data_IF_476200539022
#
_entry.id   IF_476200539022
#
_cell.length_a   1.000
_cell.length_b   1.000
_cell.length_c   1.000
_cell.angle_alpha   90.00
_cell.angle_beta   90.00
_cell.angle_gamma   90.00
#
_symmetry.space_group_name_H-M   'P 1'
#
loop_
_entity.id
_entity.type
_entity.pdbx_description
1 polymer ?
#
# COMPACT_ATOMS: atom_id res chain seq x y z
N UNK A 1 33.86 -52.63 56.16
CA UNK A 1 33.73 -51.30 55.28
C UNK A 1 32.66 -51.40 54.60
N UNK A 2 31.61 -50.46 54.48
CA UNK A 2 30.35 -50.44 54.37
C UNK A 2 30.38 -49.56 52.88
N UNK A 3 30.10 -50.22 51.86
CA UNK A 3 30.16 -48.96 50.87
C UNK A 3 28.50 -48.44 51.08
N UNK A 4 27.80 -47.60 51.13
CA UNK A 4 27.04 -46.51 51.11
C UNK A 4 26.68 -46.27 49.53
N UNK A 5 25.50 -46.80 48.92
CA UNK A 5 25.34 -46.40 47.51
C UNK A 5 24.49 -45.25 47.74
N UNK A 6 24.88 -44.08 47.34
CA UNK A 6 24.00 -43.06 47.04
C UNK A 6 22.93 -43.11 45.55
N UNK A 7 21.94 -43.94 45.59
CA UNK A 7 21.19 -44.10 44.36
C UNK A 7 20.08 -42.85 44.74
N UNK A 8 19.29 -42.17 45.77
CA UNK A 8 18.91 -41.35 45.43
C UNK A 8 19.34 -40.22 44.64
N UNK A 9 20.79 -39.87 45.41
CA UNK A 9 21.42 -38.23 44.92
C UNK A 9 21.24 -38.74 43.17
N UNK A 10 21.36 -39.59 42.80
CA UNK A 10 22.17 -39.96 41.36
C UNK A 10 20.58 -39.53 40.39
N UNK A 11 19.58 -40.09 40.83
CA UNK A 11 18.20 -40.13 40.58
C UNK A 11 17.46 -39.06 40.52
N UNK A 12 17.73 -37.83 41.58
CA UNK A 12 17.36 -36.35 41.88
C UNK A 12 18.29 -36.03 40.56
N UNK A 13 19.72 -35.71 40.27
CA UNK A 13 20.24 -34.77 39.55
C UNK A 13 19.96 -35.53 38.02
N UNK A 14 19.34 -37.04 37.62
CA UNK A 14 18.53 -37.16 36.33
C UNK A 14 17.51 -36.32 36.11
N UNK A 15 16.76 -36.72 37.18
CA UNK A 15 15.23 -35.72 37.14
C UNK A 15 15.32 -33.88 36.95
N UNK A 16 16.27 -33.35 37.32
CA UNK A 16 16.26 -32.50 36.91
C UNK A 16 17.15 -31.49 35.86
N UNK A 17 18.04 -33.41 35.35
CA UNK A 17 18.33 -32.33 33.78
C UNK A 17 17.30 -32.69 33.05
N UNK A 18 16.73 -33.89 33.29
CA UNK A 18 15.50 -33.72 32.40
C UNK A 18 14.13 -32.86 32.36
N UNK A 19 14.27 -32.30 33.36
CA UNK A 19 13.26 -30.96 33.09
C UNK A 19 13.84 -29.83 32.49
N UNK A 20 15.40 -29.99 32.82
CA UNK A 20 16.39 -28.81 32.01
C UNK A 20 16.32 -29.53 29.98
N UNK A 21 15.92 -30.75 29.59
CA UNK A 21 15.51 -31.08 28.55
C UNK A 21 14.24 -30.23 27.70
N UNK A 22 15.01 -29.09 27.54
CA UNK A 22 14.95 -28.56 26.70
C UNK A 22 13.08 -28.30 25.94
N UNK A 23 12.07 -27.67 26.53
CA UNK A 23 11.49 -26.64 25.58
C UNK A 23 12.27 -26.27 24.65
N UNK A 24 13.06 -26.25 23.35
CA UNK A 24 13.27 -25.38 22.82
C UNK A 24 11.76 -24.65 21.92
N UNK A 25 12.06 -23.22 21.84
CA UNK A 25 11.21 -22.14 21.01
C UNK A 25 11.33 -23.36 19.89
N UNK A 26 10.29 -23.83 19.35
CA UNK A 26 10.68 -24.63 17.65
C UNK A 26 10.08 -23.19 17.18
N UNK A 27 11.29 -22.67 16.35
CA UNK A 27 11.15 -21.15 15.68
C UNK A 27 11.10 -22.17 14.09
N UNK A 28 9.90 -22.00 14.14
CA UNK A 28 9.29 -22.50 12.01
C UNK A 28 9.21 -20.77 11.54
N UNK A 29 10.36 -21.39 10.45
CA UNK A 29 10.02 -20.31 9.25
C UNK A 29 8.59 -20.84 8.68
N UNK A 30 8.39 -19.24 7.99
CA UNK A 30 7.11 -19.79 7.12
C UNK A 30 7.76 -19.15 5.83
N UNK A 31 8.33 -20.21 4.97
CA UNK A 31 9.11 -19.57 3.90
C UNK A 31 8.45 -18.89 2.86
N UNK A 32 7.13 -18.90 3.03
CA UNK A 32 6.37 -18.61 1.44
C UNK A 32 5.07 -17.52 1.65
N UNK A 33 5.76 -16.44 2.34
CA UNK A 33 4.44 -15.66 2.30
C UNK A 33 4.54 -14.68 1.11
N UNK A 34 3.07 -14.15 0.28
CA UNK A 34 3.20 -13.94 -0.85
C UNK A 34 2.71 -12.64 -0.77
N UNK A 35 3.11 -11.37 -1.36
CA UNK A 35 1.53 -10.32 -1.42
C UNK A 35 1.97 -10.52 -3.20
N UNK A 36 0.79 -10.20 -3.82
CA UNK A 36 0.15 -10.11 -5.18
C UNK A 36 0.10 -8.45 -5.44
N UNK A 37 0.35 -7.86 -6.44
CA UNK A 37 -0.07 -7.07 -6.89
C UNK A 37 -0.76 -6.49 -8.01
N UNK A 38 -2.04 -6.48 -8.46
CA UNK A 38 -2.96 -6.53 -9.42
C UNK A 38 -3.87 -5.61 -9.69
N UNK A 39 -3.74 -4.85 -11.51
CA UNK A 39 -4.31 -3.75 -12.01
C UNK A 39 -5.17 -4.17 -13.09
N UNK A 40 -6.25 -3.52 -13.23
CA UNK A 40 -7.26 -2.93 -14.20
C UNK A 40 -7.90 -1.78 -14.47
N UNK A 41 -7.78 -1.70 -15.79
CA UNK A 41 -8.05 0.33 -16.30
C UNK A 41 -9.32 -0.04 -17.50
N UNK A 42 -10.15 0.52 -17.52
CA UNK A 42 -11.08 0.44 -18.15
C UNK A 42 -11.17 2.14 -18.64
N UNK A 43 -10.82 2.37 -19.94
CA UNK A 43 -10.36 3.42 -20.44
C UNK A 43 -11.09 3.43 -22.11
N UNK A 44 -12.01 3.93 -22.69
CA UNK A 44 -12.45 4.20 -23.96
C UNK A 44 -11.55 5.15 -25.07
N UNK A 45 -10.56 5.76 -24.57
CA UNK A 45 -10.02 6.49 -24.65
C UNK A 45 -8.56 7.41 -24.11
N UNK A 46 -7.24 6.86 -23.93
CA UNK A 46 -6.98 6.49 -22.25
C UNK A 46 -5.77 7.30 -22.72
N UNK A 47 -6.41 8.56 -21.76
CA UNK A 47 -5.48 9.70 -21.74
C UNK A 47 -4.73 9.53 -20.64
N UNK A 48 -4.23 8.47 -19.82
CA UNK A 48 -3.55 8.52 -18.71
C UNK A 48 -3.09 6.85 -18.66
N UNK A 49 -1.61 7.17 -18.82
CA UNK A 49 -0.68 5.96 -18.62
C UNK A 49 -1.15 5.79 -17.25
N UNK A 50 -0.70 3.89 -16.78
CA UNK A 50 -1.22 3.89 -15.60
C UNK A 50 -0.45 2.63 -15.40
N UNK A 51 0.15 1.91 -14.44
CA UNK A 51 0.90 0.71 -13.89
C UNK A 51 0.95 0.59 -12.60
N UNK A 52 0.77 -0.93 -12.33
CA UNK A 52 1.27 -1.18 -11.09
C UNK A 52 2.91 -1.15 -10.97
N UNK A 53 3.38 -0.35 -9.43
CA UNK A 53 4.75 -0.01 -9.50
C UNK A 53 5.14 -0.65 -8.93
N UNK A 54 5.22 -1.44 -7.79
CA UNK A 54 5.97 -2.93 -7.41
C UNK A 54 5.23 -4.44 -7.63
N UNK A 55 6.79 -4.63 -8.07
CA UNK A 55 6.47 -6.82 -8.46
C UNK A 55 5.80 -7.06 -7.26
N UNK A 56 5.24 -8.25 -7.46
CA UNK A 56 4.83 -9.39 -6.20
C UNK A 56 5.89 -9.47 -5.28
N UNK A 57 5.62 -9.71 -3.44
CA UNK A 57 6.65 -9.42 -3.00
C UNK A 57 6.34 -10.80 -2.38
N UNK A 58 7.91 -11.79 -1.73
CA UNK A 58 7.68 -12.53 -1.08
C UNK A 58 8.56 -12.35 0.14
N UNK A 59 7.99 -12.85 1.39
CA UNK A 59 8.35 -12.59 2.77
C UNK A 59 8.58 -13.59 3.80
N UNK A 60 8.95 -13.59 4.20
CA UNK A 60 9.70 -14.91 5.41
C UNK A 60 9.22 -14.39 6.53
N UNK A 61 8.41 -15.32 7.38
CA UNK A 61 8.36 -14.37 8.72
C UNK A 61 8.07 -15.97 9.61
N UNK A 62 9.17 -15.48 10.17
CA UNK A 62 9.61 -16.52 11.97
C UNK A 62 8.46 -16.69 12.79
N UNK A 63 8.06 -17.95 12.95
CA UNK A 63 6.91 -17.72 14.92
C UNK A 63 7.92 -17.16 16.00
N UNK A 64 9.17 -16.88 15.78
CA UNK A 64 9.67 -16.24 16.97
C UNK A 64 9.67 -15.01 17.03
N UNK A 65 9.69 -14.64 15.82
CA UNK A 65 9.40 -12.53 16.23
C UNK A 65 7.90 -12.43 16.00
N UNK A 66 6.80 -13.24 16.08
CA UNK A 66 5.10 -13.18 16.42
C UNK A 66 4.93 -12.83 17.69
N UNK A 67 4.57 -11.75 18.05
CA UNK A 67 3.87 -11.37 19.54
C UNK A 67 2.50 -12.58 19.39
N UNK A 68 1.86 -13.30 20.39
CA UNK A 68 0.55 -14.22 20.60
C UNK A 68 -0.17 -13.08 21.16
N UNK A 69 -1.08 -12.90 20.43
CA UNK A 69 -2.25 -12.19 20.79
C UNK A 69 -3.76 -12.84 20.68
N UNK A 70 -4.90 -12.97 21.93
CA UNK A 70 -5.98 -13.72 21.64
C UNK A 70 -5.75 -14.93 20.67
N UNK A 71 -4.72 -15.91 20.70
CA UNK A 71 -5.02 -17.37 19.82
C UNK A 71 -4.34 -16.91 18.35
N UNK A 72 -3.81 -15.84 18.02
CA UNK A 72 -2.90 -15.21 17.05
C UNK A 72 -1.79 -14.94 17.15
N UNK A 73 -0.84 -15.04 15.60
CA UNK A 73 0.45 -14.85 15.60
C UNK A 73 0.49 -13.33 15.25
N UNK A 74 0.53 -12.49 15.34
CA UNK A 74 0.95 -11.37 14.87
C UNK A 74 2.60 -10.78 14.54
N UNK A 75 3.17 -10.59 13.62
CA UNK A 75 3.77 -9.91 12.77
C UNK A 75 3.72 -8.52 12.76
N UNK A 76 4.93 -7.77 13.14
CA UNK A 76 5.00 -6.46 12.75
C UNK A 76 6.20 -6.64 11.55
N UNK A 77 5.51 -5.67 9.98
CA UNK A 77 6.35 -6.53 9.13
C UNK A 77 6.47 -4.99 8.58
N UNK A 78 6.24 -3.51 9.53
CA UNK A 78 6.79 -2.37 9.33
C UNK A 78 7.90 -2.17 8.92
N UNK A 79 9.16 -3.01 8.99
CA UNK A 79 10.69 -2.96 8.61
C UNK A 79 10.35 -2.90 6.93
N UNK A 80 9.28 -3.74 6.07
CA UNK A 80 9.28 -3.64 4.95
C UNK A 80 9.17 -2.67 4.20
N UNK A 81 9.11 -1.43 5.04
CA UNK A 81 8.92 0.14 3.98
C UNK A 81 7.84 0.26 3.34
N UNK A 82 7.80 1.23 2.78
CA UNK A 82 7.00 1.76 1.69
C UNK A 82 7.18 1.05 0.69
N UNK A 83 5.80 0.71 -0.09
CA UNK A 83 5.54 0.21 -1.40
C UNK A 83 5.14 0.67 -2.10
N UNK A 84 5.47 1.46 -3.58
CA UNK A 84 5.15 1.65 -4.42
C UNK A 84 3.44 1.12 -4.91
N UNK A 85 2.10 1.42 -5.01
CA UNK A 85 1.47 0.62 -5.31
C UNK A 85 0.42 1.40 -6.98
N UNK A 86 -0.04 1.79 -7.04
CA UNK A 86 -0.85 2.57 -8.68
C UNK A 86 -0.15 3.67 -8.78
N UNK A 87 0.68 3.87 -9.60
CA UNK A 87 1.01 4.97 -10.40
C UNK A 87 0.31 5.25 -11.56
N UNK A 88 -0.13 6.82 -11.87
CA UNK A 88 -0.43 7.19 -13.17
C UNK A 88 -0.20 8.57 -13.56
N UNK A 89 -0.14 9.07 -14.74
CA UNK A 89 0.32 10.66 -15.52
C UNK A 89 -0.35 10.54 -16.52
N UNK A 90 -0.64 11.49 -17.30
CA UNK A 90 -1.10 11.97 -18.77
C UNK A 90 -0.07 11.86 -19.63
N UNK A 91 -0.88 10.69 -20.94
CA UNK A 91 0.32 10.24 -21.43
C UNK A 91 1.12 11.87 -22.42
N UNK A 92 0.58 13.15 -22.76
CA UNK A 92 0.87 14.11 -22.77
C UNK A 92 -0.07 14.96 -22.00
N UNK A 93 0.61 16.99 -22.14
CA UNK A 93 0.25 17.73 -21.59
C UNK A 93 -1.18 17.66 -22.44
N UNK A 94 -2.59 17.57 -21.60
CA UNK A 94 -3.39 18.22 -22.49
C UNK A 94 -3.73 19.79 -22.66
N UNK A 95 -4.03 20.02 -23.73
CA UNK A 95 -4.17 21.48 -24.22
C UNK A 95 -5.24 22.04 -23.24
N UNK A 96 -6.55 21.06 -22.43
CA UNK A 96 -7.77 21.80 -21.87
C UNK A 96 -8.30 20.57 -21.21
N UNK A 97 -8.88 21.32 -20.23
CA UNK A 97 -9.90 20.29 -19.37
C UNK A 97 -10.83 19.66 -20.15
N UNK A 98 -11.50 18.36 -19.58
CA UNK A 98 -12.28 18.05 -19.97
C UNK A 98 -12.78 16.84 -19.40
N UNK A 99 -14.06 15.80 -19.80
CA UNK A 99 -13.90 14.30 -19.87
C UNK A 99 -12.58 13.62 -20.44
N UNK A 100 -13.12 12.37 -20.01
CA UNK A 100 -11.66 11.58 -20.07
C UNK A 100 -10.06 11.67 -19.36
N UNK A 101 -10.14 13.19 -18.15
CA UNK A 101 -9.03 13.54 -17.42
C UNK A 101 -9.26 13.12 -15.84
N UNK A 102 -10.50 12.79 -15.46
CA UNK A 102 -10.54 12.50 -13.97
C UNK A 102 -11.17 11.07 -13.52
N UNK A 103 -9.83 10.34 -13.25
CA UNK A 103 -9.83 8.81 -13.11
C UNK A 103 -10.65 8.65 -11.73
N UNK A 104 -11.37 7.24 -11.41
CA UNK A 104 -11.91 6.81 -10.26
C UNK A 104 -11.14 5.25 -9.81
N UNK A 105 -10.48 5.39 -8.76
CA UNK A 105 -9.92 4.60 -8.04
C UNK A 105 -10.67 3.98 -6.78
N UNK A 106 -10.57 2.06 -7.07
CA UNK A 106 -10.86 1.64 -6.56
C UNK A 106 -10.45 0.13 -6.27
N UNK A 107 -9.92 -0.08 -4.85
CA UNK A 107 -8.92 -1.06 -4.45
C UNK A 107 -9.89 -2.43 -3.63
N UNK A 108 -9.24 -3.38 -4.35
CA UNK A 108 -10.13 -4.83 -3.65
C UNK A 108 -8.92 -5.65 -3.25
N UNK A 109 -9.58 -6.51 -2.72
CA UNK A 109 -8.50 -7.86 -2.71
C UNK A 109 -10.32 -9.61 -2.71
N UNK A 110 -9.69 -9.93 -3.99
CA UNK A 110 -10.70 -10.94 -4.29
C UNK A 110 -11.90 -10.77 -4.55
N UNK A 111 -11.83 -9.87 -5.28
CA UNK A 111 -13.36 -8.94 -5.57
C UNK A 111 -14.50 -8.21 -4.76
N UNK A 112 -13.67 -8.29 -3.05
CA UNK A 112 -13.77 -7.34 -2.59
C UNK A 112 -13.47 -6.39 -1.93
N UNK A 113 -13.94 -4.91 -1.57
CA UNK A 113 -13.42 -3.56 -1.20
C UNK A 113 -12.45 -4.19 -0.03
N UNK A 114 -11.81 -3.17 -0.21
CA UNK A 114 -10.41 -2.99 1.32
C UNK A 114 -11.56 -2.97 2.58
N UNK A 115 -10.58 -3.81 3.89
CA UNK A 115 -11.85 -3.56 4.96
C UNK A 115 -10.94 -2.37 5.54
N UNK A 116 -11.69 -1.12 5.79
CA UNK A 116 -10.82 0.16 6.02
C UNK A 116 -11.08 -0.18 7.76
N UNK A 117 -10.12 0.27 8.43
CA UNK A 117 -9.56 0.10 9.81
C UNK A 117 -9.54 1.67 10.55
N UNK A 118 -8.98 2.71 9.79
CA UNK A 118 -9.06 3.69 9.95
C UNK A 118 -8.97 4.78 8.97
N UNK A 119 -9.77 5.64 8.88
CA UNK A 119 -10.19 6.65 7.46
C UNK A 119 -11.97 6.55 7.36
N UNK A 120 -11.89 7.56 6.32
CA UNK A 120 -13.83 7.62 6.09
C UNK A 120 -14.40 6.08 5.19
N UNK A 121 -13.17 6.09 4.08
CA UNK A 121 -13.25 5.33 3.00
C UNK A 121 -12.15 5.09 2.40
N UNK A 122 -12.04 4.11 1.65
CA UNK A 122 -10.64 4.05 0.02
C UNK A 122 -10.03 5.40 -0.36
N UNK A 123 -10.97 6.55 -0.63
CA UNK A 123 -10.74 7.35 -1.43
C UNK A 123 -10.05 8.07 -0.56
N UNK A 124 -9.97 8.66 0.26
CA UNK A 124 -9.61 9.61 1.75
C UNK A 124 -7.79 9.20 1.16
N UNK A 125 -7.02 10.70 1.08
CA UNK A 125 -5.57 10.34 1.15
C UNK A 125 -4.72 9.56 2.07
N UNK A 126 -5.25 9.04 3.40
CA UNK A 126 -4.34 8.41 3.72
C UNK A 126 -5.31 7.04 4.82
N UNK A 127 -5.39 5.91 4.55
CA UNK A 127 -6.40 5.25 5.23
C UNK A 127 -5.78 3.62 5.75
N UNK A 128 -6.00 3.48 6.87
CA UNK A 128 -5.36 1.62 6.92
C UNK A 128 -6.65 0.77 6.75
N UNK A 129 -6.35 -0.48 6.14
CA UNK A 129 -6.95 -1.68 5.81
C UNK A 129 -6.50 -2.72 5.95
N UNK A 130 -7.21 -3.52 6.04
CA UNK A 130 -7.04 -5.18 5.91
C UNK A 130 -7.74 -5.81 4.93
N UNK A 131 -7.12 -6.90 4.38
CA UNK A 131 -6.68 -8.11 3.30
C UNK A 131 -7.43 -9.47 3.80
N UNK A 132 -8.13 -10.22 3.40
CA UNK A 132 -7.50 -11.69 3.88
C UNK A 132 -6.28 -12.38 3.28
N UNK A 133 -5.94 -12.88 4.50
CA UNK A 133 -4.94 -13.65 3.57
C UNK A 133 -5.26 -15.15 3.41
N UNK A 134 -4.66 -15.89 2.62
CA UNK A 134 -4.76 -17.82 2.41
C UNK A 134 -4.24 -18.20 2.51
N UNK A 135 -4.04 -19.90 2.26
CA UNK A 135 -3.70 -20.66 2.34
C UNK A 135 -3.12 -20.90 0.84
N UNK A 136 -2.39 -20.99 0.10
CA UNK A 136 -2.46 -20.89 -1.21
C UNK A 136 -2.60 -22.47 -1.77
N UNK A 137 -2.31 -23.32 -0.78
CA UNK A 137 -2.56 -24.94 -1.04
C UNK A 137 -4.44 -25.38 -1.25
N UNK A 138 -5.13 -25.12 -0.19
CA UNK A 138 -6.51 -24.81 0.23
C UNK A 138 -7.04 -23.94 -0.32
N UNK A 139 -6.21 -22.73 -0.59
CA UNK A 139 -7.32 -21.37 -0.97
C UNK A 139 -8.51 -20.59 -0.14
N UNK A 140 -8.09 -21.40 1.24
CA UNK A 140 -8.82 -20.75 2.18
C UNK A 140 -8.28 -19.94 2.93
N UNK A 141 -9.35 -19.04 3.52
CA UNK A 141 -8.96 -17.69 4.34
C UNK A 141 -8.02 -18.22 5.96
N UNK A 142 -6.81 -18.17 5.82
CA UNK A 142 -6.08 -18.15 7.50
C UNK A 142 -6.08 -16.95 7.85
N UNK A 143 -6.09 -16.15 7.60
CA UNK A 143 -5.39 -14.85 8.58
C UNK A 143 -6.08 -13.13 7.77
N UNK A 144 -4.98 -12.74 8.46
CA UNK A 144 -5.21 -10.96 7.60
C UNK A 144 -4.05 -10.48 7.23
N UNK A 145 -3.36 -9.60 6.39
CA UNK A 145 -2.82 -8.77 6.42
C UNK A 145 -3.74 -7.40 6.23
N UNK A 146 -3.19 -6.62 7.59
CA UNK A 146 -3.40 -5.22 7.53
C UNK A 146 -1.80 -4.10 6.79
N UNK A 147 -2.34 -2.67 6.24
CA UNK A 147 -1.32 -2.12 5.86
C UNK A 147 -2.40 -0.75 5.91
N UNK A 148 -1.05 0.66 6.08
CA UNK A 148 -1.14 1.94 5.71
C UNK A 148 -1.43 2.35 4.28
N UNK A 149 -2.20 2.15 3.19
CA UNK A 149 -2.42 2.91 2.34
C UNK A 149 -2.28 4.71 2.08
N UNK A 150 -0.91 5.13 1.03
CA UNK A 150 -1.06 6.81 1.13
C UNK A 150 -1.37 7.36 -0.41
N UNK A 151 -2.31 8.13 -0.54
CA UNK A 151 -2.15 8.56 -2.03
C UNK A 151 -2.21 9.70 -2.37
N UNK A 152 -2.16 10.50 -3.45
CA UNK A 152 -2.03 11.34 -3.96
C UNK A 152 -2.16 11.62 -5.58
N UNK A 153 -3.10 12.89 -5.75
CA UNK A 153 -3.33 13.30 -7.10
C UNK A 153 -2.90 14.75 -7.32
N UNK A 154 -1.96 14.67 -8.22
CA UNK A 154 -1.09 16.31 -8.65
C UNK A 154 -1.61 17.05 -9.70
N UNK A 155 -1.60 18.28 -10.26
CA UNK A 155 -1.20 18.28 -11.40
C UNK A 155 -1.01 19.87 -11.14
N UNK A 156 -0.09 20.18 -12.96
CA UNK A 156 0.55 21.52 -13.23
C UNK A 156 -0.18 22.21 -14.46
N UNK A 157 -0.28 23.37 -14.29
CA UNK A 157 -0.78 24.11 -15.52
C UNK A 157 0.30 25.07 -15.99
N UNK A 158 0.29 25.05 -17.73
CA UNK A 158 0.92 25.99 -18.33
C UNK A 158 0.40 27.63 -17.68
N UNK A 159 0.82 27.86 -19.00
CA UNK A 159 0.49 29.80 -18.42
C UNK A 159 -1.30 29.37 -19.17
N UNK A 160 -1.74 30.13 -18.92
CA UNK A 160 -3.11 30.92 -19.10
C UNK A 160 -3.93 31.72 -19.69
N UNK A 161 -4.45 31.55 -20.98
CA UNK A 161 -4.76 32.46 -21.57
C UNK A 161 -6.60 33.00 -21.58
N UNK A 162 -6.96 32.27 -20.95
CA UNK A 162 -8.63 32.71 -21.05
C UNK A 162 -8.85 32.73 -19.72
N UNK A 163 -7.99 33.61 -18.59
CA UNK A 163 -8.63 33.82 -17.62
C UNK A 163 -9.12 32.77 -16.06
N UNK A 164 -8.49 31.93 -16.62
CA UNK A 164 -9.28 30.69 -15.64
C UNK A 164 -7.55 31.16 -14.33
N UNK A 165 -7.45 30.94 -13.08
CA UNK A 165 -6.65 31.18 -12.49
C UNK A 165 -5.88 30.03 -11.71
N UNK A 166 -5.05 28.84 -11.59
CA UNK A 166 -4.44 28.55 -11.45
C UNK A 166 -2.88 28.54 -10.83
N UNK A 167 -2.99 27.84 -9.39
CA UNK A 167 -1.54 28.45 -8.81
C UNK A 167 -0.38 27.54 -9.79
N UNK A 168 0.89 28.51 -9.60
CA UNK A 168 1.94 27.92 -10.42
C UNK A 168 2.79 26.76 -9.37
N UNK A 169 3.38 25.98 -10.33
CA UNK A 169 4.15 24.65 -9.23
C UNK A 169 2.81 22.98 -9.37
N UNK A 170 3.15 23.05 -9.07
CA UNK A 170 2.60 21.36 -8.79
C UNK A 170 1.77 21.38 -7.29
N UNK A 171 0.34 21.41 -7.83
CA UNK A 171 -0.78 21.50 -6.41
C UNK A 171 -0.76 19.80 -6.64
N UNK A 172 -1.62 19.43 -5.09
CA UNK A 172 -2.33 18.70 -4.85
C UNK A 172 -3.80 18.77 -5.40
N UNK A 173 -4.64 17.72 -5.57
CA UNK A 173 -5.70 17.77 -5.89
C UNK A 173 -6.76 16.79 -4.89
N UNK A 174 -7.75 17.71 -4.59
CA UNK A 174 -8.34 17.13 -3.58
C UNK A 174 -10.26 16.38 -4.65
N UNK A 175 -10.92 15.68 -4.46
CA UNK A 175 -11.82 15.05 -5.37
C UNK A 175 -12.29 13.81 -5.50
N UNK A 176 -13.14 13.33 -6.22
CA UNK A 176 -13.33 11.84 -5.82
C UNK A 176 -12.40 10.95 -6.20
N UNK A 177 -11.67 11.12 -6.97
CA UNK A 177 -10.09 10.23 -6.89
C UNK A 177 -9.33 9.86 -5.61
N UNK A 178 -9.22 11.38 -4.78
CA UNK A 178 -8.07 11.48 -3.72
C UNK A 178 -9.53 12.56 -3.04
N UNK A 179 -9.53 11.94 -1.87
CA UNK A 179 -10.55 12.84 -0.60
C UNK A 179 -9.49 13.34 0.21
N UNK A 180 -10.37 14.33 1.14
CA UNK A 180 -9.68 14.83 2.18
C UNK A 180 -7.98 14.82 2.08
N UNK A 181 -7.71 15.83 1.11
CA UNK A 181 -6.54 15.52 0.50
C UNK A 181 -5.57 16.64 1.89
N UNK A 182 -4.44 16.91 2.45
CA UNK A 182 -3.65 17.66 3.28
C UNK A 182 -2.53 17.94 2.42
N UNK A 183 -1.63 19.01 2.22
CA UNK A 183 -0.84 19.02 1.64
C UNK A 183 0.44 18.89 2.82
N UNK A 184 0.38 18.90 3.89
CA UNK A 184 1.62 18.63 5.32
C UNK A 184 1.43 17.09 5.55
N UNK A 185 0.05 16.76 5.44
CA UNK A 185 0.55 15.24 5.91
C UNK A 185 0.62 14.07 4.92
N UNK A 186 1.22 14.62 3.45
CA UNK A 186 1.76 13.30 2.19
C UNK A 186 2.66 13.11 2.89
N UNK A 187 3.20 11.80 2.40
CA UNK A 187 4.72 11.76 2.33
C UNK A 187 5.79 12.41 1.97
N UNK A 188 7.06 12.65 2.00
CA UNK A 188 7.79 13.08 1.28
C UNK A 188 8.09 12.38 -0.35
N UNK A 189 8.23 11.07 0.10
CA UNK A 189 8.64 10.64 -0.92
C UNK A 189 7.64 10.20 -2.24
N UNK A 190 6.08 10.00 -1.31
CA UNK A 190 5.17 10.20 -2.17
C UNK A 190 5.13 11.62 -3.45
N UNK A 191 4.71 12.34 -2.66
CA UNK A 191 5.05 14.42 -3.37
C UNK A 191 6.42 14.22 -4.00
N UNK A 192 7.58 13.58 -4.09
CA UNK A 192 8.67 13.59 -4.97
C UNK A 192 8.56 12.40 -6.29
N UNK A 193 7.78 11.70 -5.94
CA UNK A 193 7.35 10.46 -7.17
C UNK A 193 6.02 11.36 -7.65
N UNK A 194 5.20 12.21 -7.43
CA UNK A 194 3.85 12.86 -7.83
C UNK A 194 4.64 13.81 -8.94
N UNK A 195 5.37 14.44 -8.08
CA UNK A 195 7.11 15.42 -9.31
C UNK A 195 7.51 14.73 -10.22
N UNK A 196 8.05 13.51 -10.05
CA UNK A 196 8.85 12.77 -11.31
C UNK A 196 7.50 12.57 -12.07
N UNK A 197 6.37 12.01 -11.63
CA UNK A 197 5.63 11.45 -12.92
C UNK A 197 4.50 12.82 -13.60
N UNK A 198 4.56 14.22 -13.37
CA UNK A 198 4.52 15.15 -14.12
C UNK A 198 5.57 15.60 -15.30
N UNK A 199 6.71 14.83 -14.96
CA UNK A 199 7.78 15.36 -15.50
C UNK A 199 7.48 14.55 -17.11
N UNK A 200 6.87 13.18 -16.74
CA UNK A 200 6.88 12.29 -17.68
C UNK A 200 5.83 12.39 -18.62
N UNK A 201 4.75 13.79 -18.25
CA UNK A 201 3.88 14.03 -19.15
C UNK A 201 4.47 14.68 -20.73
N UNK A 202 4.24 14.09 -21.73
CA UNK A 202 4.87 14.41 -23.49
C UNK A 202 4.69 16.29 -22.86
N UNK A 203 5.73 16.63 -23.29
CA UNK A 203 5.48 18.48 -23.66
C UNK A 203 5.63 18.88 -22.04
N UNK A 204 5.25 18.54 -21.10
CA UNK A 204 5.69 19.03 -20.03
C UNK A 204 6.51 20.59 -19.83
N UNK A 205 6.37 21.85 -19.65
CA UNK A 205 6.94 22.86 -19.88
C UNK A 205 6.54 24.02 -20.15
N UNK A 206 6.62 25.26 -20.28
CA UNK A 206 6.11 26.57 -21.09
C UNK A 206 5.10 26.90 -19.26
N UNK A 207 5.88 27.20 -18.53
CA UNK A 207 5.20 27.55 -16.85
C UNK A 207 4.84 26.67 -15.97
N UNK A 208 5.05 25.67 -16.74
CA UNK A 208 4.52 24.41 -15.46
C UNK A 208 5.45 24.22 -14.38
N UNK A 209 5.23 23.70 -13.26
CA UNK A 209 6.71 23.14 -12.54
C UNK A 209 6.17 22.10 -11.66
N UNK A 210 6.80 21.26 -11.43
CA UNK A 210 6.85 20.15 -10.34
C UNK A 210 7.37 20.16 -9.00
N UNK A 211 7.74 21.32 -8.94
CA UNK A 211 7.74 21.30 -7.41
C UNK A 211 6.37 21.96 -6.90
N UNK A 212 6.58 20.90 -5.39
CA UNK A 212 4.97 21.35 -4.83
C UNK A 212 4.79 22.68 -4.31
N UNK A 213 3.89 22.95 -4.11
CA UNK A 213 3.38 24.62 -4.06
C UNK A 213 2.81 24.79 -2.32
N UNK A 214 2.48 23.54 -1.95
CA UNK A 214 2.17 23.11 -0.85
C UNK A 214 0.32 23.67 -0.59
N UNK A 215 -0.42 23.84 -2.31
CA UNK A 215 -1.71 24.27 -2.67
C UNK A 215 -2.65 22.90 -2.59
N UNK A 216 -3.50 22.96 -2.38
CA UNK A 216 -4.31 21.55 -2.39
C UNK A 216 -5.63 22.21 -3.36
N UNK A 217 -5.96 22.15 -4.67
CA UNK A 217 -7.07 22.53 -5.18
C UNK A 217 -8.30 21.38 -5.88
N UNK A 218 -9.20 22.13 -6.06
CA UNK A 218 -10.19 20.72 -6.45
C UNK A 218 -9.87 20.20 -7.79
N UNK A 219 -10.04 18.78 -7.89
CA UNK A 219 -10.29 18.12 -9.03
C UNK A 219 -10.76 18.93 -10.37
N UNK A 220 -11.72 19.46 -10.41
CA UNK A 220 -12.71 20.10 -11.04
C UNK A 220 -12.00 20.47 -11.96
N UNK A 221 -10.30 21.17 -11.53
CA UNK A 221 -9.23 21.52 -12.69
C UNK A 221 -9.57 20.79 -13.85
N UNK A 222 -9.53 19.28 -13.82
CA UNK A 222 -8.80 18.17 -14.76
C UNK A 222 -10.23 18.53 -15.75
N UNK A 223 -11.76 18.37 -15.81
CA UNK A 223 -12.66 19.06 -15.98
C UNK A 223 -13.32 20.34 -16.71
N UNK A 224 -12.04 20.89 -16.50
CA UNK A 224 -12.98 22.58 -16.71
C UNK A 224 -11.83 22.85 -18.12
N UNK A 225 -12.60 23.12 -19.27
CA UNK A 225 -12.27 22.99 -20.46
C UNK A 225 -11.68 24.47 -20.79
N UNK A 226 -11.91 25.24 -19.30
CA UNK A 226 -11.20 26.91 -19.61
C UNK A 226 -9.71 26.46 -19.35
N UNK A 227 -9.46 25.30 -18.39
CA UNK A 227 -8.05 25.32 -17.79
C UNK A 227 -7.19 24.92 -19.06
N UNK A 228 -6.03 25.23 -19.31
CA UNK A 228 -5.14 25.17 -20.38
C UNK A 228 -4.34 24.40 -20.21
N UNK A 229 -3.80 23.49 -21.29
CA UNK A 229 -1.93 22.96 -20.59
C UNK A 229 -1.76 22.00 -19.02
N UNK A 230 -2.83 21.52 -19.03
CA UNK A 230 -2.35 20.61 -18.39
C UNK A 230 -1.87 19.68 -18.39
N UNK A 231 -0.80 18.92 -17.17
CA UNK A 231 -0.25 18.07 -16.97
C UNK A 231 -0.92 17.65 -15.60
N UNK A 232 -0.74 16.18 -15.12
CA UNK A 232 -1.77 15.33 -14.05
C UNK A 232 -0.62 14.36 -13.72
N UNK A 233 -0.90 13.96 -12.44
CA UNK A 233 -0.55 12.77 -12.31
C UNK A 233 -0.83 12.14 -10.78
N UNK A 234 -0.59 10.85 -10.45
CA UNK A 234 -1.40 9.92 -9.53
C UNK A 234 -0.31 9.01 -9.08
N UNK A 235 -0.54 9.28 -7.30
CA UNK A 235 0.58 7.85 -6.68
C UNK A 235 0.02 7.57 -5.34
N UNK A 236 0.11 5.87 -5.33
CA UNK A 236 -0.21 5.23 -4.29
C UNK A 236 0.86 5.12 -3.44
N UNK A 237 0.99 4.34 -2.51
CA UNK A 237 2.00 3.48 -1.54
C UNK A 237 0.99 2.83 -0.61
N UNK A 238 1.49 1.32 0.01
CA UNK A 238 1.37 1.00 1.02
C UNK A 238 2.53 0.70 2.15
N UNK A 239 2.21 0.83 3.35
CA UNK A 239 2.89 0.54 4.61
C UNK A 239 2.39 0.04 5.95
N UNK A 240 3.56 0.39 6.70
CA UNK A 240 2.89 -0.29 8.15
C UNK A 240 2.44 -1.47 8.19
N UNK A 241 2.90 -2.50 7.34
CA UNK A 241 2.44 -3.97 7.28
C UNK A 241 2.22 -4.52 9.17
N UNK A 242 1.33 -5.28 8.64
CA UNK A 242 0.91 -6.27 10.18
C UNK A 242 0.28 -7.82 9.50
N UNK A 243 0.65 -8.47 9.81
CA UNK A 243 0.71 -9.94 9.80
C UNK A 243 -0.17 -10.12 10.39
N UNK A 244 -1.02 -11.16 10.17
CA UNK A 244 -2.49 -11.91 11.72
C UNK A 244 -2.50 -13.46 10.89
N UNK A 245 -1.99 -14.51 11.44
CA UNK A 245 -2.29 -16.01 11.67
C UNK A 245 -2.65 -16.44 12.68
N UNK A 246 -3.22 -17.40 12.48
CA UNK A 246 -4.19 -18.44 13.88
C UNK A 246 -2.68 -18.70 14.55
N UNK A 247 -2.45 -18.92 15.75
CA UNK A 247 -1.59 -19.67 16.47
C UNK A 247 -1.37 -21.12 16.43
N UNK A 248 -2.46 -21.67 16.30
CA UNK A 248 -2.99 -23.23 16.26
C UNK A 248 -3.56 -23.76 14.53
N UNK A 249 -2.79 -24.58 13.80
CA UNK A 249 -3.04 -24.51 11.99
C UNK A 249 -2.22 -23.93 11.52
N UNK A 250 -1.71 -22.98 12.20
CA UNK A 250 -0.72 -21.70 11.37
C UNK A 250 -0.27 -22.62 9.98
N UNK A 251 -0.62 -21.77 8.77
CA UNK A 251 -0.30 -22.13 7.60
C UNK A 251 1.15 -22.33 7.35
N UNK A 252 1.85 -23.31 6.32
CA UNK A 252 3.11 -22.75 5.99
C UNK A 252 3.55 -21.93 4.91
N UNK A 253 2.92 -21.47 4.53
CA UNK A 253 2.43 -20.25 3.42
C UNK A 253 1.28 -19.79 3.73
N UNK A 254 1.40 -18.19 3.02
CA UNK A 254 0.31 -17.57 3.00
C UNK A 254 0.54 -16.52 1.66
N UNK A 255 -1.01 -16.06 1.50
CA UNK A 255 -0.65 -15.22 0.54
C UNK A 255 -1.86 -14.23 0.38
N UNK A 256 -1.89 -12.76 0.29
CA UNK A 256 -2.37 -11.85 0.16
C UNK A 256 -2.54 -11.54 -1.58
N UNK A 257 -3.77 -10.56 -2.03
CA UNK A 257 -3.80 -10.28 -3.39
C UNK A 257 -4.38 -8.91 -3.17
N UNK A 258 -3.80 -8.30 -3.38
CA UNK A 258 -4.54 -6.56 -3.40
C UNK A 258 -4.47 -5.97 -5.05
N UNK A 259 -5.53 -5.67 -4.85
CA UNK A 259 -6.04 -5.16 -6.24
C UNK A 259 -6.01 -3.93 -6.62
N UNK A 260 -6.24 -3.36 -7.62
CA UNK A 260 -6.89 -1.89 -8.26
C UNK A 260 -7.42 -1.60 -9.13
N UNK A 261 -8.49 -0.65 -8.96
CA UNK A 261 -9.12 -1.06 -10.38
C UNK A 261 -8.88 0.63 -10.74
N UNK A 262 -9.24 0.96 -12.04
CA UNK A 262 -9.22 2.48 -12.51
C UNK A 262 -10.22 3.07 -13.34
N UNK A 263 -10.98 3.21 -13.21
CA UNK A 263 -12.25 4.01 -14.28
C UNK A 263 -12.11 5.25 -14.95
N UNK A 264 -12.23 5.48 -15.91
CA UNK A 264 -12.18 7.14 -16.55
C UNK A 264 -13.06 7.51 -17.16
N UNK A 265 -13.80 8.49 -17.03
CA UNK A 265 -15.15 9.32 -17.36
C UNK A 265 -15.08 10.47 -17.97
#
# INVERSE_FOLDING_TARGET
MKITHHYKSLLSAIISVALFYSAAPHADILDGGEIQFNGFVTDDAPKWTWQISSPDQTWAVDTADARTENGQLVFDLSDKGPLPFLEGYLYEVAERGGPGFTPFITFSSNGRPFAVKEGSDTSVQRFRASVPVRDPETGNVSGQLSFTLNQGMAVSTGKQEEGASTPSGMSLVSGQSVTDVQSGSLPQGLKNRLSALLLMNKGFGNGMSAVDNGQVITQGVLADGRVMNLAAAYASAVSDFELRLPAEGTPARWQAGLNVTVTVQ
#
